data_IF_812696685865
#
_entry.id   IF_812696685865
#
_cell.length_a   1.000
_cell.length_b   1.000
_cell.length_c   1.000
_cell.angle_alpha   90.00
_cell.angle_beta   90.00
_cell.angle_gamma   90.00
#
_symmetry.space_group_name_H-M   'P 1'
#
loop_
_entity.id
_entity.type
_entity.pdbx_description
1 polymer ?
#
# COMPACT_ATOMS: atom_id res chain seq x y z
N UNK A 1 -24.39 18.61 -22.13
CA UNK A 1 -23.77 17.68 -21.20
C UNK A 1 -24.64 16.14 -21.57
N UNK A 2 -24.29 15.74 -22.26
CA UNK A 2 -24.41 14.01 -22.15
C UNK A 2 -23.76 13.25 -21.01
N UNK A 3 -24.62 12.84 -20.32
CA UNK A 3 -23.76 11.80 -19.09
C UNK A 3 -23.92 10.38 -19.99
N UNK A 4 -23.04 9.31 -20.19
CA UNK A 4 -23.67 8.13 -20.59
C UNK A 4 -23.52 7.75 -19.40
N UNK A 5 -24.41 6.61 -19.50
CA UNK A 5 -24.99 6.11 -18.56
C UNK A 5 -24.21 4.87 -18.07
N UNK A 6 -23.67 5.03 -16.40
CA UNK A 6 -22.92 3.95 -16.05
C UNK A 6 -23.15 2.38 -16.49
N UNK A 7 -22.08 1.74 -16.71
CA UNK A 7 -22.26 0.26 -17.56
C UNK A 7 -22.64 -0.26 -16.00
N UNK A 8 -23.12 -1.82 -16.76
CA UNK A 8 -23.53 -2.65 -15.45
C UNK A 8 -22.16 -2.97 -14.88
N UNK A 9 -20.63 -2.88 -15.31
CA UNK A 9 -19.45 -3.04 -14.77
C UNK A 9 -19.09 -1.92 -14.09
N UNK A 10 -19.25 -0.99 -14.32
CA UNK A 10 -19.08 0.16 -13.77
C UNK A 10 -19.89 0.37 -12.63
N UNK A 11 -21.20 -0.26 -12.22
CA UNK A 11 -22.11 -0.59 -11.17
C UNK A 11 -21.27 -1.24 -10.06
N UNK A 12 -20.92 -2.63 -10.78
CA UNK A 12 -20.62 -3.58 -9.86
C UNK A 12 -19.25 -3.46 -9.52
N UNK A 13 -18.21 -2.70 -10.12
CA UNK A 13 -16.72 -2.37 -9.95
C UNK A 13 -16.82 -1.12 -8.90
N UNK A 14 -17.87 -0.01 -8.49
CA UNK A 14 -17.80 0.74 -8.26
C UNK A 14 -18.16 0.44 -6.84
N UNK A 15 -18.08 -0.60 -6.45
CA UNK A 15 -18.57 -0.98 -4.45
C UNK A 15 -16.93 -2.02 -4.40
N UNK A 16 -16.58 -2.32 -5.20
CA UNK A 16 -14.96 -2.95 -4.88
C UNK A 16 -13.88 -1.82 -4.65
N UNK A 17 -13.24 -2.17 -3.83
CA UNK A 17 -12.43 -1.12 -2.98
C UNK A 17 -10.87 -1.20 -3.78
N UNK A 18 -10.83 -0.01 -4.51
CA UNK A 18 -9.71 0.10 -5.37
C UNK A 18 -8.02 0.59 -4.40
N UNK A 19 -7.34 -0.84 -4.98
CA UNK A 19 -6.23 -1.18 -4.59
C UNK A 19 -5.28 -0.62 -5.67
N UNK A 20 -4.05 -0.03 -5.02
CA UNK A 20 -3.66 0.96 -6.02
C UNK A 20 -2.81 0.14 -6.02
N UNK A 21 -2.41 -0.10 -7.71
CA UNK A 21 -1.39 -0.61 -8.53
C UNK A 21 0.34 -1.20 -8.09
N UNK A 22 0.36 -0.05 -6.92
CA UNK A 22 1.83 -0.65 -5.62
C UNK A 22 1.14 -1.69 -4.55
N UNK A 23 0.28 -1.25 -4.08
CA UNK A 23 -0.08 -2.50 -3.04
C UNK A 23 -0.55 -3.60 -4.03
N UNK A 24 -1.09 -3.61 -4.93
CA UNK A 24 -1.13 -5.03 -6.06
C UNK A 24 -0.07 -5.31 -6.08
N UNK A 25 1.21 -4.92 -6.50
CA UNK A 25 2.10 -5.49 -6.65
C UNK A 25 3.24 -5.99 -5.23
N UNK A 26 3.10 -4.84 -4.35
CA UNK A 26 3.50 -5.62 -3.01
C UNK A 26 2.87 -6.57 -2.38
N UNK A 27 1.88 -6.92 -2.56
CA UNK A 27 0.76 -8.49 -2.09
C UNK A 27 1.85 -9.68 -3.14
N UNK A 28 1.59 -8.99 -4.14
CA UNK A 28 2.50 -10.58 -5.05
C UNK A 28 3.87 -10.64 -4.71
N UNK A 29 4.45 -9.59 -4.32
CA UNK A 29 6.02 -9.90 -3.86
C UNK A 29 5.93 -9.90 -2.78
N UNK A 30 4.97 -10.15 -1.73
CA UNK A 30 5.10 -10.81 -0.72
C UNK A 30 4.74 -12.29 -0.49
N UNK A 31 3.72 -12.60 -1.29
CA UNK A 31 3.26 -13.98 -1.33
C UNK A 31 4.23 -15.10 -2.05
N UNK A 32 4.84 -14.32 -2.69
CA UNK A 32 6.62 -15.11 -3.88
C UNK A 32 7.95 -15.16 -2.48
N UNK A 33 7.65 -13.97 -2.23
CA UNK A 33 8.86 -14.08 -0.85
C UNK A 33 8.43 -15.00 0.04
N UNK A 34 7.33 -15.17 0.69
CA UNK A 34 6.64 -15.95 1.45
C UNK A 34 6.78 -17.87 1.07
N UNK A 35 6.27 -17.79 -0.54
CA UNK A 35 6.62 -19.19 -0.75
C UNK A 35 7.94 -19.79 -1.95
N UNK A 36 8.84 -18.65 -1.48
CA UNK A 36 10.04 -18.97 -2.33
C UNK A 36 11.19 -19.15 -1.02
N UNK A 37 11.49 -18.73 0.05
CA UNK A 37 12.35 -18.06 1.13
C UNK A 37 11.17 -18.30 2.17
N UNK A 38 10.78 -19.30 2.84
CA UNK A 38 10.22 -19.94 3.99
C UNK A 38 11.42 -19.66 5.19
N UNK A 39 12.59 -19.21 5.45
CA UNK A 39 13.22 -19.33 6.18
C UNK A 39 13.50 -17.58 6.30
N UNK A 40 12.62 -17.07 5.52
CA UNK A 40 12.85 -15.62 6.29
C UNK A 40 13.25 -14.65 5.15
N UNK A 41 12.81 -13.15 5.09
CA UNK A 41 13.27 -12.60 4.21
C UNK A 41 13.41 -11.26 4.85
N UNK A 42 13.93 -10.06 4.35
CA UNK A 42 13.45 -8.31 4.77
C UNK A 42 12.43 -8.10 4.35
N UNK A 43 11.83 -7.32 5.24
CA UNK A 43 10.61 -6.60 4.65
C UNK A 43 10.90 -5.56 3.18
N UNK A 44 11.74 -4.55 3.30
CA UNK A 44 12.15 -4.01 2.41
C UNK A 44 12.64 -4.53 0.84
N UNK A 45 12.48 -5.72 1.23
CA UNK A 45 13.03 -6.86 -0.18
C UNK A 45 11.41 -7.03 -0.57
N UNK A 46 10.42 -6.91 -0.46
CA UNK A 46 8.78 -6.65 -0.96
C UNK A 46 8.59 -5.34 -1.75
N UNK A 47 9.17 -4.48 -0.85
CA UNK A 47 8.70 -2.74 -1.39
C UNK A 47 9.74 -3.04 -2.92
N UNK A 48 11.19 -2.99 -2.64
CA UNK A 48 12.13 -3.32 -3.73
C UNK A 48 11.33 -3.78 -5.35
N UNK A 49 10.69 -5.33 -4.56
CA UNK A 49 10.42 -6.27 -6.07
C UNK A 49 9.09 -5.54 -6.35
N UNK A 50 8.02 -5.16 -5.86
CA UNK A 50 7.00 -4.35 -6.07
C UNK A 50 7.15 -2.67 -6.86
N UNK A 51 8.26 -2.08 -6.39
CA UNK A 51 8.49 -0.79 -6.85
C UNK A 51 9.39 -0.93 -8.36
N UNK A 52 10.38 -2.45 -8.39
CA UNK A 52 10.88 -2.31 -9.55
C UNK A 52 9.83 -2.51 -10.66
N UNK A 53 9.16 -3.56 -10.61
CA UNK A 53 7.76 -4.92 -11.21
C UNK A 53 7.19 -3.46 -11.77
N UNK A 54 6.54 -2.04 -11.17
CA UNK A 54 5.79 -1.28 -11.57
C UNK A 54 5.99 -0.46 -12.97
N UNK A 55 5.13 -0.52 -13.96
CA UNK A 55 5.34 0.52 -15.03
C UNK A 55 6.04 1.52 -14.33
N UNK A 56 6.81 2.20 -15.17
CA UNK A 56 7.06 3.93 -14.93
C UNK A 56 6.41 4.98 -14.65
N UNK A 57 5.04 4.89 -15.25
CA UNK A 57 4.28 5.64 -15.45
C UNK A 57 3.39 5.79 -13.79
N UNK A 58 3.64 4.32 -13.29
CA UNK A 58 3.07 4.51 -11.62
C UNK A 58 3.70 4.58 -10.97
N UNK A 59 5.17 4.68 -10.90
CA UNK A 59 6.28 5.10 -10.00
C UNK A 59 6.19 5.96 -9.17
N UNK A 60 5.76 7.26 -9.51
CA UNK A 60 5.59 8.30 -8.97
C UNK A 60 4.84 8.19 -7.68
N UNK A 61 3.50 7.64 -8.37
CA UNK A 61 2.01 7.81 -7.75
C UNK A 61 2.57 6.33 -6.54
N UNK A 62 3.22 5.78 -6.76
CA UNK A 62 3.81 4.97 -5.64
C UNK A 62 4.52 5.04 -4.44
N UNK A 63 5.52 6.11 -5.01
CA UNK A 63 6.06 6.76 -4.04
C UNK A 63 5.56 8.15 -3.18
N UNK A 64 4.55 8.64 -4.20
CA UNK A 64 3.51 9.28 -2.90
C UNK A 64 2.73 8.86 -2.17
N UNK A 65 2.43 7.67 -2.21
CA UNK A 65 2.03 6.40 -1.87
C UNK A 65 2.87 5.42 -0.23
N UNK A 66 3.67 5.71 -0.85
CA UNK A 66 5.14 5.10 0.59
C UNK A 66 5.44 6.88 0.82
N UNK A 67 5.88 7.82 0.85
CA UNK A 67 5.69 9.01 2.13
C UNK A 67 4.29 9.07 2.93
N UNK A 68 3.34 8.83 2.17
CA UNK A 68 2.76 9.05 3.56
C UNK A 68 2.26 7.88 3.82
N UNK A 69 2.26 6.75 3.52
CA UNK A 69 2.44 5.49 4.82
C UNK A 69 3.30 5.67 5.63
N UNK A 70 4.45 5.94 5.58
CA UNK A 70 5.70 6.32 6.61
C UNK A 70 4.96 7.81 7.11
N UNK A 71 4.64 8.45 6.98
CA UNK A 71 4.24 9.57 7.56
C UNK A 71 3.15 9.12 8.40
N UNK A 72 2.21 8.70 7.90
CA UNK A 72 1.45 8.00 9.30
C UNK A 72 2.11 7.31 10.14
N UNK A 73 2.49 6.63 9.45
CA UNK A 73 3.44 5.32 10.98
C UNK A 73 4.01 6.22 11.84
N UNK A 74 4.85 7.39 11.09
CA UNK A 74 5.44 8.32 12.39
C UNK A 74 4.57 9.17 13.37
N UNK A 75 3.66 9.35 12.72
CA UNK A 75 2.78 9.84 13.63
C UNK A 75 1.92 9.16 14.69
N UNK A 76 1.80 7.91 13.99
CA UNK A 76 0.91 6.88 14.77
C UNK A 76 1.99 6.53 16.40
N UNK A 77 3.18 6.54 15.96
CA UNK A 77 4.00 6.53 16.31
C UNK A 77 4.47 7.16 17.55
N UNK A 78 4.39 8.50 17.54
CA UNK A 78 4.13 9.28 18.29
C UNK A 78 3.05 9.82 19.05
N UNK A 79 1.97 9.51 18.59
CA UNK A 79 0.38 9.16 19.25
C UNK A 79 0.73 8.26 20.80
N UNK A 80 1.25 6.90 20.31
CA UNK A 80 1.52 6.05 20.67
C UNK A 80 2.18 6.52 22.15
N UNK A 81 3.34 6.86 21.83
CA UNK A 81 4.22 7.01 22.83
C UNK A 81 4.01 8.23 23.90
N UNK A 82 3.19 9.57 23.23
CA UNK A 82 2.68 10.10 24.03
C UNK A 82 1.64 9.76 24.81
N UNK A 83 0.65 8.93 24.61
CA UNK A 83 -0.41 8.03 25.28
C UNK A 83 0.37 6.89 26.21
N UNK A 84 1.36 6.69 26.35
CA UNK A 84 1.96 5.61 26.86
C UNK A 84 2.95 6.50 27.94
N UNK A 85 3.42 7.70 27.54
CA UNK A 85 4.01 8.64 28.69
C UNK A 85 3.10 9.02 29.68
N UNK A 86 1.94 9.49 29.30
CA UNK A 86 0.76 10.08 29.98
C UNK A 86 0.26 9.52 31.17
N UNK A 87 0.47 8.14 31.18
CA UNK A 87 -0.09 7.09 32.53
C UNK A 87 0.79 7.24 33.70
N UNK A 88 2.12 8.03 33.61
CA UNK A 88 2.64 7.76 34.95
C UNK A 88 2.58 9.65 35.97
N UNK A 89 1.44 10.05 36.30
CA UNK A 89 1.52 11.26 37.53
C UNK A 89 0.56 11.18 38.86
#
# INVERSE_FOLDING_TARGET
MNFDPLTTFDEITSSVPRVSPFRTMWNEAEELLHATRPDGFEVEEIGRIAFADLPEAERKDALDELFYTYWTALLDDRETRAAQGGGAA
#
